data_IF_477106136606
#
_entry.id   IF_477106136606
#
_cell.length_a   1.000
_cell.length_b   1.000
_cell.length_c   1.000
_cell.angle_alpha   90.00
_cell.angle_beta   90.00
_cell.angle_gamma   90.00
#
_symmetry.space_group_name_H-M   'P 1'
#
loop_
_entity.id
_entity.type
_entity.pdbx_description
1 polymer ?
#
# COMPACT_ATOMS: atom_id res chain seq x y z
N UNK A 1 10.11 5.87 31.38
CA UNK A 1 9.74 6.74 30.46
C UNK A 1 9.47 6.48 29.47
N UNK A 2 8.48 6.11 28.53
CA UNK A 2 8.12 5.41 27.42
C UNK A 2 8.49 6.84 26.40
N UNK A 3 9.12 6.86 25.36
CA UNK A 3 8.92 7.71 24.02
C UNK A 3 8.32 7.14 23.54
N UNK A 4 6.72 8.24 23.11
CA UNK A 4 5.95 7.60 22.18
C UNK A 4 6.88 8.30 20.56
N UNK A 5 6.83 7.10 19.87
CA UNK A 5 7.41 7.20 18.47
C UNK A 5 6.17 6.75 18.02
N UNK A 6 6.00 7.48 17.65
CA UNK A 6 4.89 7.48 15.64
C UNK A 6 5.46 6.52 14.91
N UNK A 7 4.94 5.64 14.60
CA UNK A 7 5.82 4.60 13.00
C UNK A 7 5.69 5.64 12.09
N UNK A 8 7.09 5.89 11.77
CA UNK A 8 7.01 6.27 10.30
C UNK A 8 7.14 6.14 10.05
N UNK A 9 6.34 5.40 8.14
CA UNK A 9 6.48 4.39 7.74
C UNK A 9 6.22 5.15 6.12
N UNK A 10 7.02 4.62 5.03
CA UNK A 10 6.34 5.11 3.49
C UNK A 10 5.55 4.04 3.20
N UNK A 11 4.62 4.06 2.43
CA UNK A 11 3.91 3.26 1.93
C UNK A 11 4.38 3.45 0.02
N UNK A 12 4.26 2.46 -0.31
CA UNK A 12 5.04 2.08 -1.42
C UNK A 12 4.09 1.76 -2.65
N UNK A 13 3.85 2.58 -3.39
CA UNK A 13 2.71 2.73 -4.79
C UNK A 13 3.83 1.65 -6.00
N UNK A 14 3.03 1.19 -6.34
CA UNK A 14 3.53 0.28 -7.37
C UNK A 14 2.93 -0.37 -8.60
N UNK A 15 3.44 0.80 -10.40
CA UNK A 15 2.67 0.82 -10.73
C UNK A 15 3.18 0.31 -12.32
N UNK A 16 2.97 -0.71 -12.84
CA UNK A 16 3.28 -1.14 -13.73
C UNK A 16 2.59 -0.75 -15.13
N UNK A 17 3.53 -0.55 -16.25
CA UNK A 17 3.25 -0.31 -17.48
C UNK A 17 3.29 -1.17 -18.22
N UNK A 18 2.91 -1.29 -19.20
CA UNK A 18 3.39 -2.16 -20.23
C UNK A 18 4.08 -1.23 -21.53
N UNK A 19 4.94 -1.51 -22.17
CA UNK A 19 5.44 -0.84 -22.88
C UNK A 19 5.75 -1.48 -24.14
N UNK A 20 5.91 -0.87 -25.36
CA UNK A 20 6.12 -1.38 -27.37
C UNK A 20 7.56 -2.36 -26.85
N UNK A 21 7.87 -3.33 -27.86
CA UNK A 21 8.96 -3.91 -27.65
C UNK A 21 9.99 -3.14 -28.07
N UNK A 22 10.07 -2.31 -28.77
CA UNK A 22 11.40 -1.55 -28.80
C UNK A 22 11.19 0.15 -28.94
N UNK A 23 10.82 0.20 -27.32
CA UNK A 23 10.76 1.38 -26.55
C UNK A 23 12.23 1.70 -25.90
N UNK A 24 12.49 3.06 -26.22
CA UNK A 24 13.63 4.11 -25.82
C UNK A 24 13.66 4.32 -24.18
N UNK A 25 14.65 3.56 -23.49
CA UNK A 25 14.97 3.36 -22.06
C UNK A 25 15.52 5.12 -21.98
N UNK A 26 16.29 5.68 -22.60
CA UNK A 26 16.85 6.86 -22.68
C UNK A 26 15.74 8.06 -22.65
N UNK A 27 14.74 7.56 -23.25
CA UNK A 27 13.85 8.60 -23.52
C UNK A 27 12.60 8.62 -22.76
N UNK A 28 11.92 7.36 -22.19
CA UNK A 28 11.20 7.09 -20.96
C UNK A 28 11.46 7.59 -19.76
N UNK A 29 12.78 7.39 -19.54
CA UNK A 29 13.94 8.07 -18.56
C UNK A 29 13.70 9.24 -18.58
N UNK A 30 14.19 9.72 -19.68
CA UNK A 30 14.08 11.87 -19.46
C UNK A 30 12.46 11.89 -19.57
N UNK A 31 11.79 11.76 -20.08
CA UNK A 31 10.29 11.97 -19.75
C UNK A 31 9.60 11.63 -18.47
N UNK A 32 10.01 10.98 -17.65
CA UNK A 32 9.81 10.58 -16.68
C UNK A 32 10.00 11.70 -15.42
N UNK A 33 11.50 11.88 -15.59
CA UNK A 33 12.41 12.98 -15.12
C UNK A 33 12.09 14.40 -15.03
N UNK A 34 12.09 14.84 -16.20
CA UNK A 34 11.21 15.69 -16.82
C UNK A 34 9.66 16.64 -16.33
N UNK A 35 9.37 15.41 -16.09
CA UNK A 35 7.99 15.68 -16.12
C UNK A 35 7.94 15.58 -14.43
N UNK A 36 8.92 14.67 -13.74
CA UNK A 36 8.71 15.23 -12.29
C UNK A 36 9.72 16.25 -11.99
N UNK A 37 10.33 16.82 -12.20
CA UNK A 37 11.19 18.02 -12.36
C UNK A 37 10.15 19.10 -12.33
N UNK A 38 9.58 19.20 -13.45
CA UNK A 38 8.29 19.62 -13.24
C UNK A 38 7.05 19.80 -12.36
N UNK A 39 7.10 18.81 -11.71
CA UNK A 39 5.98 18.53 -11.03
C UNK A 39 6.44 19.00 -9.57
N UNK A 40 7.58 19.02 -9.38
CA UNK A 40 7.89 19.28 -8.04
C UNK A 40 8.28 20.96 -8.32
N UNK A 41 8.36 21.87 -9.51
CA UNK A 41 8.17 23.38 -9.18
C UNK A 41 6.96 23.89 -9.31
N UNK A 42 5.86 23.05 -9.50
CA UNK A 42 4.53 23.27 -9.79
C UNK A 42 3.74 22.85 -7.83
N UNK A 43 4.46 21.65 -7.55
CA UNK A 43 3.94 21.12 -5.89
C UNK A 43 5.19 21.37 -5.02
N UNK A 44 5.52 22.56 -4.31
CA UNK A 44 6.59 22.49 -3.82
C UNK A 44 6.81 21.77 -2.36
N UNK A 45 6.01 20.85 -2.05
CA UNK A 45 5.71 19.66 -0.78
C UNK A 45 6.34 18.56 -1.61
N UNK A 46 6.57 18.11 -3.04
CA UNK A 46 7.42 17.28 -3.31
C UNK A 46 8.86 17.44 -3.64
N UNK A 47 9.31 18.41 -3.57
CA UNK A 47 10.58 18.68 -2.97
C UNK A 47 11.24 19.34 -1.38
N UNK A 48 10.22 18.80 -0.55
CA UNK A 48 10.47 18.58 0.86
C UNK A 48 10.61 17.39 1.29
N UNK A 49 11.71 17.31 2.60
CA UNK A 49 12.01 16.34 3.20
C UNK A 49 10.97 16.81 4.65
N UNK A 50 10.49 15.76 5.25
CA UNK A 50 10.00 16.17 6.68
C UNK A 50 11.41 15.78 7.55
N UNK A 51 11.37 17.14 8.56
CA UNK A 51 11.88 17.03 9.04
C UNK A 51 12.05 17.41 10.85
N UNK A 52 12.68 17.19 11.63
CA UNK A 52 12.33 17.40 13.28
C UNK A 52 11.50 18.87 13.32
N UNK A 53 10.52 19.02 14.07
CA UNK A 53 10.60 20.74 14.58
C UNK A 53 10.58 20.70 15.90
N UNK A 54 12.19 21.39 16.00
CA UNK A 54 12.82 21.68 17.38
C UNK A 54 11.78 23.34 17.87
N UNK A 55 11.17 23.84 17.24
CA UNK A 55 10.29 24.89 17.85
C UNK A 55 9.31 24.72 18.65
N UNK A 56 8.91 23.78 18.05
CA UNK A 56 7.18 23.39 18.61
C UNK A 56 7.64 22.86 19.81
N UNK A 57 7.06 23.41 20.85
CA UNK A 57 6.81 22.76 22.48
C UNK A 57 6.04 21.29 22.65
N UNK A 58 5.42 21.01 21.08
CA UNK A 58 4.86 19.85 21.40
C UNK A 58 6.00 18.21 20.75
N UNK A 59 5.88 17.58 21.41
CA UNK A 59 7.09 16.42 20.89
C UNK A 59 6.59 15.60 19.59
N UNK A 60 7.24 15.53 18.71
CA UNK A 60 7.32 14.47 17.47
C UNK A 60 6.80 15.40 16.45
N UNK A 61 6.69 16.65 16.52
CA UNK A 61 6.19 17.37 15.46
C UNK A 61 7.51 17.80 14.01
N UNK A 62 6.60 17.24 12.86
CA UNK A 62 7.67 17.71 11.69
C UNK A 62 7.19 18.91 10.90
N UNK A 63 8.44 19.43 10.15
CA UNK A 63 7.85 20.68 9.74
C UNK A 63 8.43 19.90 8.09
N UNK A 64 7.72 20.24 6.94
CA UNK A 64 8.71 20.08 5.57
C UNK A 64 9.79 20.98 5.41
N UNK A 65 11.22 20.59 5.05
CA UNK A 65 12.21 21.60 4.88
C UNK A 65 12.23 21.29 3.26
N UNK A 66 12.38 22.64 2.87
CA UNK A 66 12.23 21.96 1.13
C UNK A 66 13.77 21.68 0.82
N UNK A 67 14.01 21.06 -0.29
CA UNK A 67 15.05 20.46 -0.19
C UNK A 67 16.42 21.21 -1.63
N UNK A 68 17.24 21.08 -1.36
CA UNK A 68 18.20 21.54 -2.49
C UNK A 68 18.37 20.67 -3.79
N UNK A 69 18.73 21.44 -5.03
CA UNK A 69 18.54 20.59 -6.06
C UNK A 69 19.55 19.49 -6.38
N UNK A 70 19.39 18.11 -6.27
CA UNK A 70 20.33 17.51 -6.82
C UNK A 70 21.18 17.26 -5.05
N UNK A 71 19.92 17.45 -4.06
CA UNK A 71 20.78 16.81 -2.52
C UNK A 71 19.75 15.09 -2.14
N UNK A 72 18.90 14.61 -3.48
CA UNK A 72 18.81 12.95 -3.66
C UNK A 72 18.19 13.02 -4.82
N UNK A 73 18.73 11.91 -5.69
CA UNK A 73 18.48 11.52 -6.94
C UNK A 73 17.40 11.23 -7.04
N UNK A 74 16.13 12.18 -8.27
CA UNK A 74 14.67 12.32 -8.37
C UNK A 74 14.29 11.01 -8.30
N UNK A 75 14.50 10.31 -9.81
CA UNK A 75 13.98 9.21 -10.57
C UNK A 75 15.54 8.09 -10.99
N UNK A 76 15.67 7.43 -10.38
CA UNK A 76 16.68 6.08 -10.28
C UNK A 76 16.21 5.03 -11.49
N UNK A 77 15.78 5.67 -12.78
CA UNK A 77 16.38 4.61 -14.13
C UNK A 77 17.05 3.21 -13.90
N UNK A 78 16.30 2.23 -14.02
CA UNK A 78 17.22 0.86 -14.03
C UNK A 78 17.23 -0.25 -14.99
N UNK A 79 17.95 0.10 -15.67
CA UNK A 79 17.73 -1.43 -17.03
C UNK A 79 17.92 -2.57 -16.35
N UNK A 80 16.64 -3.56 -16.34
CA UNK A 80 16.84 -4.98 -16.08
C UNK A 80 16.58 -5.54 -17.06
N UNK A 81 16.39 -5.12 -18.14
CA UNK A 81 16.16 -5.90 -19.41
C UNK A 81 16.61 -7.14 -19.85
N UNK A 82 18.46 -7.25 -19.03
CA UNK A 82 19.41 -8.38 -18.86
C UNK A 82 18.68 -9.63 -19.06
N UNK A 83 19.01 -10.91 -19.40
CA UNK A 83 18.30 -12.14 -18.86
C UNK A 83 18.58 -12.03 -17.23
N UNK A 84 17.69 -12.67 -16.12
CA UNK A 84 18.10 -12.98 -15.10
C UNK A 84 18.47 -11.59 -13.91
N UNK A 85 18.07 -10.37 -14.69
CA UNK A 85 18.18 -9.34 -13.74
C UNK A 85 17.02 -8.88 -13.01
N UNK A 86 15.50 -8.89 -13.91
CA UNK A 86 14.37 -8.65 -13.19
C UNK A 86 13.74 -10.26 -12.87
N UNK A 87 12.77 -10.98 -12.04
CA UNK A 87 12.42 -12.08 -11.97
C UNK A 87 11.55 -13.10 -12.95
N UNK A 88 10.83 -11.69 -14.32
CA UNK A 88 9.93 -12.33 -14.86
C UNK A 88 9.73 -11.14 -15.97
N UNK A 89 9.41 -11.21 -16.99
CA UNK A 89 8.98 -10.67 -18.17
C UNK A 89 7.75 -9.97 -17.80
N UNK A 90 7.35 -8.69 -18.43
CA UNK A 90 5.92 -8.46 -18.47
C UNK A 90 5.18 -9.08 -18.80
N UNK A 91 4.82 -9.68 -20.07
CA UNK A 91 3.93 -10.79 -19.95
C UNK A 91 3.63 -11.92 -19.51
N UNK A 92 4.17 -11.90 -18.10
CA UNK A 92 4.29 -13.41 -17.37
C UNK A 92 3.62 -12.42 -15.96
N UNK A 93 4.09 -11.55 -15.78
CA UNK A 93 3.90 -10.52 -14.92
C UNK A 93 2.51 -10.63 -14.96
N UNK A 94 1.76 -9.99 -16.14
CA UNK A 94 0.11 -9.81 -16.28
C UNK A 94 -0.33 -11.21 -16.28
N UNK A 95 0.43 -12.02 -17.01
CA UNK A 95 -0.71 -13.53 -16.82
C UNK A 95 -1.21 -14.17 -15.77
N UNK A 96 0.10 -13.95 -14.81
CA UNK A 96 -0.16 -14.26 -13.16
C UNK A 96 -0.51 -13.24 -12.03
N UNK A 97 -1.37 -12.24 -12.78
CA UNK A 97 -2.22 -11.11 -12.03
C UNK A 97 -1.06 -10.15 -10.86
N UNK A 98 -0.26 -9.84 -11.36
CA UNK A 98 0.98 -9.25 -10.72
C UNK A 98 1.32 -9.41 -9.35
N UNK A 99 1.59 -10.14 -9.23
CA UNK A 99 1.88 -11.32 -8.05
C UNK A 99 3.27 -10.27 -6.71
N UNK A 100 3.05 -9.73 -5.35
CA UNK A 100 3.48 -8.61 -4.84
C UNK A 100 4.60 -9.17 -4.95
N UNK A 101 4.97 -10.70 -4.87
CA UNK A 101 6.34 -11.22 -4.47
C UNK A 101 7.56 -11.14 -5.40
N UNK A 102 7.17 -10.71 -6.77
CA UNK A 102 7.99 -10.36 -8.32
C UNK A 102 8.75 -8.53 -8.03
N UNK A 103 7.80 -7.66 -6.91
CA UNK A 103 8.46 -6.19 -7.03
C UNK A 103 9.07 -6.01 -5.53
N UNK A 104 10.32 -5.78 -5.76
CA UNK A 104 11.44 -5.30 -4.99
C UNK A 104 11.28 -3.71 -5.12
N UNK A 105 12.27 -3.31 -3.96
CA UNK A 105 11.59 -2.26 -3.32
C UNK A 105 12.31 -0.99 -4.19
N UNK A 106 12.75 -1.06 -5.36
CA UNK A 106 13.49 -0.10 -6.72
C UNK A 106 12.71 0.90 -7.43
N UNK A 107 13.12 2.15 -7.70
CA UNK A 107 12.43 3.25 -7.77
C UNK A 107 11.83 3.49 -9.38
N UNK A 108 12.76 3.16 -10.32
CA UNK A 108 12.10 2.45 -11.96
C UNK A 108 12.48 1.73 -12.62
N UNK A 109 12.18 0.25 -13.01
CA UNK A 109 12.62 -0.57 -13.23
C UNK A 109 12.11 -0.79 -14.35
N UNK A 110 13.04 -0.95 -15.50
CA UNK A 110 12.74 -1.24 -16.87
C UNK A 110 12.81 -2.65 -17.00
N UNK A 111 11.84 -3.14 -17.94
CA UNK A 111 12.29 -5.18 -17.65
C UNK A 111 11.34 -5.67 -19.19
N UNK A 112 11.95 -6.43 -19.73
CA UNK A 112 11.25 -6.99 -21.11
C UNK A 112 9.93 -6.52 -20.85
N UNK A 113 9.43 -5.96 -22.49
CA UNK A 113 8.22 -5.07 -22.68
C UNK A 113 7.34 -4.51 -21.44
N UNK A 114 8.61 -3.70 -20.90
CA UNK A 114 7.09 -2.89 -19.35
C UNK A 114 8.10 -2.35 -18.62
N UNK A 115 7.65 -1.31 -17.92
CA UNK A 115 8.35 -0.41 -16.70
C UNK A 115 7.39 -0.75 -15.41
N UNK A 116 8.63 -0.90 -14.30
CA UNK A 116 7.68 -0.91 -13.02
C UNK A 116 7.98 0.10 -12.11
N UNK A 117 7.16 0.94 -11.98
CA UNK A 117 7.68 2.66 -11.49
C UNK A 117 6.80 2.27 -9.92
N UNK A 118 7.94 2.81 -9.23
CA UNK A 118 7.93 2.59 -7.75
C UNK A 118 7.64 3.99 -7.17
N UNK A 119 6.30 4.44 -6.86
CA UNK A 119 6.70 6.02 -5.65
C UNK A 119 6.84 4.93 -4.10
N UNK A 120 7.51 5.95 -3.28
CA UNK A 120 7.59 5.50 -1.88
C UNK A 120 7.15 7.01 -1.53
N UNK A 121 6.13 7.20 -0.96
CA UNK A 121 5.36 8.21 0.37
C UNK A 121 5.71 8.09 1.72
N UNK A 122 5.75 8.97 2.11
CA UNK A 122 6.26 9.30 3.55
C UNK A 122 4.59 9.60 4.02
N UNK A 123 4.51 8.62 4.39
CA UNK A 123 3.13 8.56 5.26
C UNK A 123 2.95 8.43 7.12
N UNK A 124 2.28 9.90 7.13
CA UNK A 124 2.51 10.25 8.18
C UNK A 124 1.20 10.04 9.18
N UNK A 125 0.26 8.98 9.44
CA UNK A 125 -0.52 8.69 10.31
C UNK A 125 -1.38 7.30 10.60
N UNK A 126 -0.90 7.05 11.88
CA UNK A 126 -2.39 6.87 12.39
C UNK A 126 -1.92 7.23 13.37
N UNK A 127 -3.04 7.58 14.72
CA UNK A 127 -2.46 7.98 16.15
C UNK A 127 -2.82 6.79 17.03
N UNK A 128 -1.65 6.01 16.22
CA UNK A 128 -1.81 4.49 17.17
C UNK A 128 -0.74 4.68 18.26
N UNK A 129 -1.24 4.28 19.57
CA UNK A 129 -0.29 4.49 20.71
C UNK A 129 0.80 3.87 19.73
N UNK A 130 2.39 3.44 20.58
CA UNK A 130 3.15 2.04 21.03
C UNK A 130 2.06 1.03 21.45
N UNK A 131 1.72 0.20 20.10
CA UNK A 131 0.42 -1.00 20.88
C UNK A 131 1.68 -1.84 20.32
N UNK A 132 1.38 -2.50 21.34
CA UNK A 132 2.46 -3.63 21.32
C UNK A 132 1.12 -4.80 20.65
N UNK A 133 1.45 -5.04 19.29
CA UNK A 133 0.72 -5.84 18.54
C UNK A 133 0.86 -7.36 19.48
N UNK A 134 -0.06 -7.68 19.52
CA UNK A 134 0.03 -9.34 20.02
C UNK A 134 0.79 -10.04 18.67
N UNK A 135 1.99 -10.86 19.20
CA UNK A 135 2.68 -11.58 18.23
C UNK A 135 1.67 -12.50 17.34
N UNK A 136 0.46 -13.37 17.82
CA UNK A 136 -0.20 -14.07 16.51
C UNK A 136 -0.86 -12.71 15.77
N UNK A 137 -0.89 -12.01 15.47
CA UNK A 137 -1.46 -10.60 14.40
C UNK A 137 -0.14 -10.93 13.34
N UNK A 138 1.12 -11.01 13.65
CA UNK A 138 2.31 -11.24 13.20
C UNK A 138 1.96 -12.37 11.95
N UNK A 139 1.70 -13.29 12.71
CA UNK A 139 1.71 -15.00 12.01
C UNK A 139 0.61 -14.85 11.45
N UNK A 140 -0.44 -14.20 11.96
CA UNK A 140 -1.89 -14.48 10.90
C UNK A 140 -1.60 -13.39 9.84
N UNK A 141 -0.57 -12.73 9.73
CA UNK A 141 -0.36 -11.75 8.50
C UNK A 141 0.19 -12.38 7.58
N UNK A 142 1.57 -13.34 8.06
CA UNK A 142 1.79 -14.58 7.46
C UNK A 142 1.46 -15.14 6.63
N UNK A 143 0.30 -16.31 6.90
CA UNK A 143 -0.57 -17.10 6.88
C UNK A 143 -1.39 -16.35 5.53
N UNK A 144 -1.68 -15.03 6.06
CA UNK A 144 -2.85 -14.38 4.81
C UNK A 144 -1.97 -13.67 3.41
N UNK A 145 -0.24 -13.54 4.00
CA UNK A 145 0.99 -13.58 2.68
C UNK A 145 0.86 -14.46 1.84
N UNK A 146 0.52 -15.77 2.43
CA UNK A 146 0.68 -16.85 1.66
C UNK A 146 -0.55 -17.87 0.54
N UNK A 147 -0.33 -18.21 -0.51
CA UNK A 147 -1.33 -18.55 -1.78
C UNK A 147 -1.95 -19.50 -0.57
N UNK A 148 -3.33 -20.01 -0.99
CA UNK A 148 -3.80 -21.55 -0.62
C UNK A 148 -3.95 -22.23 -1.38
N UNK A 149 -3.61 -21.61 -2.55
CA UNK A 149 -3.25 -22.55 -3.94
C UNK A 149 -4.85 -22.83 -4.52
N UNK A 150 -6.13 -23.36 -3.87
CA UNK A 150 -7.55 -23.77 -3.66
C UNK A 150 -8.39 -23.00 -5.05
N UNK A 151 -8.08 -21.59 -4.97
CA UNK A 151 -8.72 -20.69 -5.69
C UNK A 151 -7.80 -19.88 -6.93
N UNK A 152 -8.24 -19.67 -7.58
CA UNK A 152 -7.27 -18.76 -9.19
C UNK A 152 -6.71 -17.66 -8.19
N UNK A 153 -7.86 -17.07 -7.55
CA UNK A 153 -7.34 -15.58 -7.11
C UNK A 153 -8.20 -14.59 -7.65
N UNK A 154 -9.62 -14.84 -8.37
CA UNK A 154 -10.40 -14.25 -9.46
C UNK A 154 -11.26 -13.88 -8.05
N UNK A 155 -11.77 -12.64 -7.74
CA UNK A 155 -12.53 -12.12 -7.13
C UNK A 155 -13.84 -13.00 -6.96
N UNK A 156 -14.66 -13.57 -8.00
CA UNK A 156 -15.82 -13.74 -8.22
C UNK A 156 -15.80 -15.26 -7.42
N UNK A 157 -14.43 -15.83 -7.18
CA UNK A 157 -14.43 -17.08 -6.81
C UNK A 157 -14.24 -16.98 -5.15
N UNK A 158 -14.58 -16.26 -4.64
CA UNK A 158 -14.75 -16.06 -3.41
C UNK A 158 -15.74 -15.76 -2.54
N UNK A 159 -16.43 -16.62 -2.36
CA UNK A 159 -17.87 -16.16 -1.14
C UNK A 159 -17.84 -15.12 -0.77
N UNK A 160 -16.11 -14.73 0.16
CA UNK A 160 -16.85 -13.66 1.16
C UNK A 160 -16.70 -12.56 0.91
N UNK A 161 -15.73 -11.93 -0.80
CA UNK A 161 -16.49 -11.09 -1.08
C UNK A 161 -17.45 -10.64 -1.78
N UNK A 162 -18.19 -9.58 -1.43
CA UNK A 162 -19.57 -8.86 -2.50
C UNK A 162 -19.14 -8.26 -3.72
N UNK A 163 -18.94 -8.10 -5.21
CA UNK A 163 -18.67 -7.64 -5.81
C UNK A 163 -19.93 -6.83 -6.59
N UNK A 164 -19.82 -5.83 -6.42
CA UNK A 164 -20.56 -4.60 -6.80
C UNK A 164 -20.90 -4.19 -8.43
N UNK A 165 -21.78 -4.89 -8.75
CA UNK A 165 -21.95 -4.74 -10.62
C UNK A 165 -22.29 -3.44 -11.20
N UNK A 166 -21.85 -2.60 -10.52
CA UNK A 166 -21.53 -1.23 -10.92
C UNK A 166 -20.70 -0.17 -10.39
N UNK A 167 -19.79 0.60 -11.03
CA UNK A 167 -18.89 1.34 -10.03
C UNK A 167 -19.28 2.09 -9.86
N UNK A 168 -19.35 2.49 -8.08
CA UNK A 168 -19.94 3.81 -7.48
C UNK A 168 -19.65 4.69 -7.98
N UNK A 169 -20.75 5.90 -8.43
CA UNK A 169 -20.71 7.12 -8.98
C UNK A 169 -19.85 7.95 -8.17
N UNK A 170 -19.14 7.89 -7.24
CA UNK A 170 -18.52 8.56 -6.13
C UNK A 170 -18.05 7.61 -4.67
N UNK A 171 -17.43 8.06 -4.19
CA UNK A 171 -17.34 7.56 -2.99
C UNK A 171 -18.57 7.80 -1.91
N UNK A 172 -18.77 7.23 -1.39
CA UNK A 172 -20.14 6.97 -0.14
C UNK A 172 -20.02 8.23 0.47
N UNK A 173 -21.42 9.18 0.74
CA UNK A 173 -21.36 10.49 1.39
C UNK A 173 -21.11 10.20 2.82
N UNK A 174 -20.97 9.28 3.56
CA UNK A 174 -20.66 8.70 4.75
C UNK A 174 -19.19 8.82 5.15
N UNK A 175 -17.99 8.02 4.47
CA UNK A 175 -16.97 8.12 4.01
C UNK A 175 -16.47 9.67 3.94
N UNK A 176 -16.90 10.62 3.25
CA UNK A 176 -16.79 12.25 3.18
C UNK A 176 -17.11 13.08 4.39
N UNK A 177 -17.94 12.49 5.09
CA UNK A 177 -18.13 13.71 6.49
C UNK A 177 -16.77 13.42 7.21
N UNK A 178 -17.09 14.53 7.67
CA UNK A 178 -15.93 15.03 8.58
C UNK A 178 -15.93 14.67 9.90
N UNK A 179 -16.79 13.81 10.04
CA UNK A 179 -17.17 13.02 11.51
C UNK A 179 -17.05 11.48 11.05
N UNK A 180 -16.96 10.92 9.74
CA UNK A 180 -16.42 9.68 9.89
C UNK A 180 -15.87 8.60 10.56
N UNK A 181 -15.56 8.04 10.93
CA UNK A 181 -14.52 7.19 11.92
C UNK A 181 -14.37 5.83 11.33
N UNK A 182 -13.55 5.42 11.03
CA UNK A 182 -13.52 3.88 10.75
C UNK A 182 -12.52 3.13 11.98
N UNK A 183 -13.10 2.13 12.28
CA UNK A 183 -12.39 1.37 13.38
C UNK A 183 -11.90 -0.37 12.66
N UNK A 184 -10.86 -0.27 12.74
CA UNK A 184 -10.19 -1.86 12.71
C UNK A 184 -10.49 -2.70 13.56
N UNK A 185 -11.32 -4.06 13.73
CA UNK A 185 -10.99 -4.78 14.82
C UNK A 185 -10.70 -6.14 14.04
N UNK A 186 -9.28 -6.49 15.05
CA UNK A 186 -8.92 -7.95 14.83
C UNK A 186 -9.61 -8.71 15.60
N UNK A 187 -9.79 -9.76 15.22
CA UNK A 187 -9.84 -10.83 16.24
C UNK A 187 -9.21 -12.26 15.94
N UNK A 188 -8.38 -12.48 16.97
CA UNK A 188 -7.51 -13.26 17.03
C UNK A 188 -8.20 -14.34 16.81
N UNK A 189 -7.64 -15.92 16.56
CA UNK A 189 -8.63 -16.84 16.69
C UNK A 189 -8.97 -17.30 17.69
N UNK A 190 -8.54 -17.32 18.94
CA UNK A 190 -9.24 -17.23 20.16
C UNK A 190 -10.99 -16.29 20.31
N UNK A 191 -10.59 -14.73 20.17
CA UNK A 191 -11.38 -14.25 19.98
C UNK A 191 -12.69 -14.61 19.36
N UNK A 192 -12.46 -15.02 18.27
CA UNK A 192 -13.57 -15.50 16.58
C UNK A 192 -14.13 -16.64 17.55
N UNK A 193 -13.35 -17.64 17.89
CA UNK A 193 -14.07 -18.96 18.53
C UNK A 193 -14.90 -18.87 20.20
N UNK A 194 -14.16 -17.64 21.05
CA UNK A 194 -15.39 -16.59 21.79
C UNK A 194 -16.66 -16.45 21.25
N UNK A 195 -16.15 -15.50 20.40
CA UNK A 195 -17.51 -15.15 19.63
C UNK A 195 -18.41 -15.53 19.02
N UNK A 196 -18.37 -16.99 18.34
CA UNK A 196 -18.97 -17.54 17.81
C UNK A 196 -19.51 -18.72 18.94
N UNK A 197 -19.09 -18.87 20.07
CA UNK A 197 -19.81 -19.21 21.28
C UNK A 197 -20.56 -18.41 21.75
N UNK A 198 -20.21 -17.49 22.35
CA UNK A 198 -21.34 -16.38 22.99
C UNK A 198 -22.36 -16.06 21.95
N UNK A 199 -22.26 -15.71 20.06
CA UNK A 199 -23.14 -16.01 19.60
C UNK A 199 -23.92 -16.83 18.94
N UNK A 200 -23.70 -18.19 19.27
CA UNK A 200 -24.39 -19.26 19.42
C UNK A 200 -26.21 -19.40 19.74
N UNK A 201 -26.84 -19.47 19.00
CA UNK A 201 -28.19 -19.87 18.08
C UNK A 201 -28.91 -20.40 19.94
N UNK A 202 -28.23 -21.15 20.58
CA UNK A 202 -28.10 -21.52 21.92
C UNK A 202 -27.97 -21.38 22.80
N UNK A 203 -27.53 -19.68 22.89
CA UNK A 203 -27.76 -18.57 23.58
C UNK A 203 -28.65 -17.43 23.71
N UNK A 204 -29.37 -17.57 22.63
CA UNK A 204 -30.58 -16.53 22.09
C UNK A 204 -31.06 -16.27 23.11
N UNK A 205 -31.96 -15.43 23.96
CA UNK A 205 -32.79 -15.26 24.99
C UNK A 205 -33.77 -15.07 24.79
N UNK A 206 -34.10 -14.61 23.38
CA UNK A 206 -35.50 -14.31 22.77
C UNK A 206 -35.59 -14.87 20.88
N UNK A 207 -36.61 -15.65 21.04
CA UNK A 207 -37.01 -16.29 19.66
C UNK A 207 -36.41 -15.30 18.59
N UNK A 208 -36.08 -15.88 17.90
CA UNK A 208 -35.97 -15.27 16.31
C UNK A 208 -36.76 -15.47 15.36
N UNK A 209 -37.57 -14.26 14.58
CA UNK A 209 -38.65 -14.54 13.60
C UNK A 209 -38.16 -14.77 12.42
N UNK A 210 -36.62 -15.01 12.01
CA UNK A 210 -36.30 -15.58 11.03
C UNK A 210 -36.47 -16.98 10.75
N UNK A 211 -37.39 -17.13 9.96
CA UNK A 211 -37.36 -18.22 9.30
C UNK A 211 -36.60 -18.63 8.32
#
# INVERSE_FOLDING_TARGET
MSQLLRPKGYLRYIFPFQLPKDYDIDEAARVLGEGYHTTKKLMTVLACKAVSDTERKQAGVLKLKKMRDGEIEDIVARDLRAPGAFPMEYARLKEKGFPVSAFKAEVANFIPGGLILTWSILHMGINVPSVHLPEAMFSDRELLMNSSGRNPGRLEDHSEYTILPFTPPGAPPKMLATNHRAQVFYFSKASLDALKTAASPANATKPSSQE
#
